data_IF_541091048731
#
_entry.id   IF_541091048731
#
_cell.length_a   1.000
_cell.length_b   1.000
_cell.length_c   1.000
_cell.angle_alpha   90.00
_cell.angle_beta   90.00
_cell.angle_gamma   90.00
#
_symmetry.space_group_name_H-M   'P 1'
#
loop_
_entity.id
_entity.type
_entity.pdbx_description
1 polymer ?
#
# COMPACT_ATOMS: atom_id res chain seq x y z
N UNK A 1 -5.38 -8.90 11.26
CA UNK A 1 -5.80 -7.44 11.14
C UNK A 1 -4.72 -6.57 10.90
N UNK A 2 -4.24 -5.76 10.51
CA UNK A 2 -3.57 -4.85 9.94
C UNK A 2 -4.39 -3.53 10.44
N UNK A 3 -4.25 -3.29 11.63
CA UNK A 3 -5.44 -1.73 12.53
C UNK A 3 -5.02 -0.48 11.13
N UNK A 4 -6.00 0.23 11.27
CA UNK A 4 -6.17 1.18 10.49
C UNK A 4 -4.94 2.32 11.05
N UNK A 5 -4.46 2.47 12.26
CA UNK A 5 -3.42 3.09 12.67
C UNK A 5 -2.06 2.56 12.53
N UNK A 6 -1.80 1.50 12.46
CA UNK A 6 -0.70 0.97 11.25
C UNK A 6 -0.73 0.67 10.13
N UNK A 7 -1.73 1.11 9.52
CA UNK A 7 -1.85 1.61 8.22
C UNK A 7 -0.98 2.97 7.48
N UNK A 8 -1.72 3.72 8.43
CA UNK A 8 -1.53 5.11 8.54
C UNK A 8 -0.11 5.33 9.31
N UNK A 9 0.04 4.68 9.76
CA UNK A 9 1.65 4.76 10.40
C UNK A 9 2.53 4.58 9.07
N UNK A 10 2.80 3.13 8.59
CA UNK A 10 3.57 3.18 7.56
C UNK A 10 3.23 3.92 6.36
N UNK A 11 2.03 4.07 5.96
CA UNK A 11 1.63 5.09 4.88
C UNK A 11 2.22 6.38 5.24
N UNK A 12 2.00 7.16 6.24
CA UNK A 12 3.03 8.48 6.57
C UNK A 12 4.41 8.37 6.92
N UNK A 13 4.89 7.07 7.64
CA UNK A 13 6.24 7.04 7.18
C UNK A 13 7.01 6.89 5.63
N UNK A 14 5.85 6.17 4.96
CA UNK A 14 6.46 6.17 3.39
C UNK A 14 6.27 7.31 2.73
N UNK A 15 5.30 8.43 2.56
CA UNK A 15 4.74 9.14 1.95
C UNK A 15 6.13 10.44 2.31
N UNK A 16 6.55 10.90 1.33
CA UNK A 16 7.64 11.33 1.66
C UNK A 16 7.47 12.58 1.07
N UNK A 17 6.53 12.87 0.47
CA UNK A 17 6.09 14.47 -0.04
C UNK A 17 4.85 14.83 0.56
N UNK A 18 4.31 14.06 2.09
CA UNK A 18 3.23 14.49 2.52
C UNK A 18 1.86 14.59 1.98
N UNK A 19 1.58 14.39 1.10
CA UNK A 19 0.53 14.63 -0.12
C UNK A 19 -0.46 13.72 0.26
N UNK A 20 -0.13 12.51 0.65
CA UNK A 20 -1.20 11.77 1.67
C UNK A 20 -1.39 11.05 -0.17
N UNK A 21 -0.13 10.51 -0.74
CA UNK A 21 -0.20 9.59 -1.97
C UNK A 21 0.40 9.06 -2.37
N UNK A 22 0.65 7.45 -1.92
CA UNK A 22 2.21 6.40 -2.71
C UNK A 22 2.49 6.56 -3.66
N UNK A 23 3.38 6.40 -4.34
CA UNK A 23 3.68 6.11 -5.57
C UNK A 23 3.97 4.37 -5.92
N UNK A 24 4.14 4.01 -6.82
CA UNK A 24 3.95 2.48 -7.06
C UNK A 24 5.50 2.20 -6.04
N UNK A 25 6.47 2.54 -5.93
CA UNK A 25 7.74 2.43 -5.76
C UNK A 25 7.81 2.70 -3.70
N UNK A 26 6.60 3.65 -3.02
CA UNK A 26 6.72 4.03 -2.30
C UNK A 26 5.44 2.78 -1.23
N UNK A 27 4.53 2.68 -2.16
CA UNK A 27 3.94 1.54 -1.85
C UNK A 27 4.26 0.19 -1.77
N UNK A 28 5.00 -0.21 -2.68
CA UNK A 28 5.58 -1.63 -2.77
C UNK A 28 6.82 -1.74 -1.50
N UNK A 29 7.47 -0.44 -1.10
CA UNK A 29 7.83 -0.75 0.37
C UNK A 29 7.04 -0.85 1.25
N UNK A 30 6.35 0.23 1.54
CA UNK A 30 5.19 0.02 2.98
C UNK A 30 4.15 -0.99 3.11
N UNK A 31 4.10 -2.08 1.77
CA UNK A 31 3.50 -3.71 1.66
C UNK A 31 4.72 -4.49 2.62
N UNK A 32 5.97 -4.28 2.00
CA UNK A 32 7.26 -5.24 2.99
C UNK A 32 7.33 -4.89 3.90
N UNK A 33 7.33 -3.73 4.13
CA UNK A 33 7.28 -3.35 5.78
C UNK A 33 5.81 -4.04 6.24
N UNK A 34 5.15 -3.90 6.08
CA UNK A 34 3.79 -4.93 6.58
C UNK A 34 3.91 -6.66 7.07
N UNK A 35 5.42 -6.97 6.11
CA UNK A 35 5.69 -8.08 6.66
C UNK A 35 5.03 -9.27 5.48
N UNK A 36 4.17 -8.96 4.52
CA UNK A 36 3.88 -9.55 3.51
C UNK A 36 4.87 -9.43 2.27
N UNK A 37 5.10 -11.05 1.89
CA UNK A 37 5.90 -10.94 0.54
C UNK A 37 4.77 -10.87 -0.80
N UNK A 38 4.38 -9.76 -0.82
CA UNK A 38 4.07 -9.39 -1.65
C UNK A 38 4.74 -9.81 -3.22
N UNK A 39 4.89 -10.80 -3.59
CA UNK A 39 5.44 -11.27 -5.11
C UNK A 39 5.39 -10.41 -5.63
N UNK A 40 6.10 -10.06 -6.50
CA UNK A 40 6.30 -8.43 -7.73
C UNK A 40 4.80 -8.82 -9.02
N UNK A 41 4.57 -9.75 -9.04
CA UNK A 41 3.77 -10.50 -9.84
C UNK A 41 1.67 -10.25 -9.67
N UNK A 42 1.66 -10.03 -8.15
CA UNK A 42 0.43 -9.64 -7.87
C UNK A 42 0.33 -8.18 -7.49
N UNK A 43 1.58 -7.81 -6.89
CA UNK A 43 1.21 -6.53 -5.93
C UNK A 43 1.13 -5.44 -7.70
N UNK A 44 1.44 -5.52 -8.65
CA UNK A 44 1.68 -4.79 -9.53
C UNK A 44 0.15 -5.28 -9.93
N UNK A 45 -0.75 -6.21 -10.28
CA UNK A 45 -1.99 -6.64 -10.75
C UNK A 45 -2.78 -5.62 -9.44
N UNK A 46 -2.33 -5.77 -8.66
CA UNK A 46 -3.14 -5.19 -7.75
C UNK A 46 -3.24 -3.47 -7.40
N UNK A 47 -2.19 -3.39 -7.27
CA UNK A 47 -1.50 -1.92 -7.51
C UNK A 47 -2.51 -1.10 -8.43
N UNK A 48 -1.85 -1.75 -9.81
CA UNK A 48 -2.65 -1.14 -10.86
C UNK A 48 -3.97 -1.37 -11.16
N UNK A 49 -5.15 -1.77 -10.27
CA UNK A 49 -6.54 -1.64 -10.43
C UNK A 49 -7.63 -0.60 -8.96
N UNK A 50 -6.14 -0.18 -7.85
CA UNK A 50 -6.68 0.60 -7.42
C UNK A 50 -5.68 1.90 -7.55
N UNK A 51 -4.39 2.29 -8.30
CA UNK A 51 -4.01 3.38 -8.87
C UNK A 51 -4.48 3.94 -9.53
N UNK A 52 -4.59 5.13 -9.22
CA UNK A 52 -5.14 6.37 -10.10
C UNK A 52 -3.90 7.46 -10.17
N UNK A 53 -3.72 7.25 -11.84
CA UNK A 53 -2.13 7.79 -12.67
C UNK A 53 -0.73 7.41 -11.85
N UNK A 54 -0.55 5.87 -11.61
CA UNK A 54 0.39 5.21 -10.42
C UNK A 54 0.66 5.79 -9.17
N UNK A 55 -0.08 6.63 -8.69
CA UNK A 55 -0.12 6.16 -7.37
C UNK A 55 -1.43 5.98 -6.46
N UNK A 56 -1.47 5.60 -5.26
CA UNK A 56 -2.38 5.37 -4.45
C UNK A 56 -2.80 6.29 -3.37
N UNK A 57 -3.96 6.41 -3.06
CA UNK A 57 -4.29 7.24 -2.07
C UNK A 57 -4.48 6.02 -0.91
N UNK A 58 -4.80 6.71 0.24
CA UNK A 58 -5.12 6.00 1.64
C UNK A 58 -5.90 5.03 1.69
N UNK A 59 -7.21 5.31 0.64
CA UNK A 59 -8.30 4.66 0.82
C UNK A 59 -8.32 2.59 -0.07
N UNK A 60 -7.53 3.68 -0.90
CA UNK A 60 -6.57 2.52 -2.19
C UNK A 60 -5.67 1.87 -1.08
N UNK A 61 -4.71 1.95 -0.76
CA UNK A 61 -3.83 1.27 0.21
C UNK A 61 -4.34 0.39 1.48
N UNK A 62 -5.64 1.06 2.30
CA UNK A 62 -6.39 0.03 2.90
C UNK A 62 -7.04 -0.83 2.16
N UNK A 63 -7.45 -0.80 0.93
CA UNK A 63 -8.17 -1.97 0.33
C UNK A 63 -7.24 -2.91 -0.24
N UNK A 64 -6.16 -2.61 -0.52
CA UNK A 64 -5.00 -3.48 -1.05
C UNK A 64 -4.31 -4.38 0.18
N UNK A 65 -4.45 -3.60 1.20
CA UNK A 65 -3.82 -4.51 2.75
C UNK A 65 -5.01 -4.95 2.86
N UNK A 66 -5.90 -5.15 2.76
CA UNK A 66 -7.09 -6.01 3.48
C UNK A 66 -7.32 -7.27 2.44
N UNK A 67 -7.22 -6.48 0.83
CA UNK A 67 -7.30 -8.33 0.29
C UNK A 67 -5.74 -9.47 -0.02
N UNK A 68 -4.58 -8.45 0.73
CA UNK A 68 -4.02 -9.42 0.80
C UNK A 68 -3.33 -10.28 2.15
N UNK A 69 -3.86 -9.24 3.22
CA UNK A 69 -3.79 -10.54 4.76
C UNK A 69 -5.09 -11.10 4.82
N UNK A 70 -5.87 -11.61 4.06
CA UNK A 70 -7.04 -12.76 3.95
C UNK A 70 -6.87 -13.98 3.72
N UNK A 71 -5.85 -14.60 4.32
CA UNK A 71 -5.70 -16.00 5.05
C UNK A 71 -5.05 -16.60 5.82
#
# INVERSE_FOLDING_TARGET
MASVEQLQTIYAQHDADGNGTLDKAEAHKAVLALGDHACHEDFDQHFNKVAVNGVIDFEAFKTFAKGFHSH
#
